data_IF_957229644172
#
_entry.id   IF_957229644172
#
_cell.length_a   1.000
_cell.length_b   1.000
_cell.length_c   1.000
_cell.angle_alpha   90.00
_cell.angle_beta   90.00
_cell.angle_gamma   90.00
#
_symmetry.space_group_name_H-M   'P 1'
#
loop_
_entity.id
_entity.type
_entity.pdbx_description
1 polymer ?
#
# COMPACT_ATOMS: atom_id res chain seq x y z
N UNK A 1 7.40 6.54 -20.82
CA UNK A 1 8.23 6.16 -19.03
C UNK A 1 8.04 4.86 -19.24
N UNK A 2 7.47 3.63 -18.92
CA UNK A 2 8.03 2.32 -18.89
C UNK A 2 9.31 1.75 -19.57
N UNK A 3 9.00 2.19 -21.22
CA UNK A 3 9.97 1.73 -22.39
C UNK A 3 11.76 2.38 -21.77
N UNK A 4 11.49 3.31 -21.07
CA UNK A 4 12.93 4.07 -20.94
C UNK A 4 13.47 3.03 -19.35
N UNK A 5 12.95 2.51 -19.05
CA UNK A 5 13.32 1.70 -18.12
C UNK A 5 13.88 0.09 -18.32
N UNK A 6 12.89 -0.28 -18.93
CA UNK A 6 12.83 -1.99 -19.14
C UNK A 6 12.90 -1.94 -20.96
N UNK A 7 13.18 -1.26 -21.60
CA UNK A 7 13.86 -1.68 -22.99
C UNK A 7 15.31 -1.22 -23.29
N UNK A 8 15.72 -0.51 -22.08
CA UNK A 8 16.95 -0.04 -22.19
C UNK A 8 17.91 -1.10 -21.32
N UNK A 9 19.02 -1.27 -22.16
CA UNK A 9 20.00 -1.97 -21.89
C UNK A 9 21.22 -1.54 -21.09
N UNK A 10 21.05 -0.52 -20.94
CA UNK A 10 21.45 0.10 -19.46
C UNK A 10 21.12 0.08 -17.99
N UNK A 11 20.05 -0.46 -18.36
CA UNK A 11 18.89 -0.28 -16.79
C UNK A 11 18.45 -1.88 -17.00
N UNK A 12 18.63 -3.01 -17.98
CA UNK A 12 18.07 -4.08 -17.65
C UNK A 12 18.47 -4.72 -16.62
N UNK A 13 19.93 -4.51 -15.99
CA UNK A 13 20.39 -5.20 -14.75
C UNK A 13 19.54 -4.71 -13.69
N UNK A 14 18.67 -3.46 -13.40
CA UNK A 14 18.11 -2.70 -12.48
C UNK A 14 16.76 -3.34 -12.57
N UNK A 15 16.04 -3.25 -13.83
CA UNK A 15 14.74 -3.22 -14.28
C UNK A 15 14.60 -4.81 -13.84
N UNK A 16 15.27 -5.40 -14.10
CA UNK A 16 14.81 -7.30 -14.53
C UNK A 16 15.56 -7.95 -12.96
N UNK A 17 16.49 -7.54 -12.57
CA UNK A 17 17.53 -8.28 -11.76
C UNK A 17 16.80 -7.72 -10.49
N UNK A 18 16.86 -6.23 -10.14
CA UNK A 18 16.38 -5.34 -8.98
C UNK A 18 14.74 -5.76 -8.98
N UNK A 19 13.97 -5.69 -9.94
CA UNK A 19 12.72 -6.27 -9.67
C UNK A 19 12.65 -7.95 -9.26
N UNK A 20 13.14 -8.31 -9.57
CA UNK A 20 12.70 -10.23 -9.01
C UNK A 20 13.19 -10.28 -8.02
N UNK A 21 14.55 -9.23 -7.49
CA UNK A 21 15.07 -9.22 -6.10
C UNK A 21 13.73 -8.81 -4.78
N UNK A 22 13.33 -7.41 -5.64
CA UNK A 22 11.98 -6.94 -4.44
C UNK A 22 11.40 -8.41 -4.27
N UNK A 23 10.53 -8.52 -5.97
CA UNK A 23 9.59 -10.00 -5.88
C UNK A 23 9.89 -11.44 -5.18
N UNK A 24 11.08 -11.48 -5.10
CA UNK A 24 11.60 -12.75 -3.91
C UNK A 24 11.61 -12.35 -2.27
N UNK A 25 11.90 -11.17 -2.22
CA UNK A 25 11.76 -10.26 -0.70
C UNK A 25 10.78 -10.10 -0.14
N UNK A 26 9.52 -9.83 -1.41
CA UNK A 26 8.52 -9.95 -0.94
C UNK A 26 7.76 -11.23 -0.89
N UNK A 27 8.13 -11.90 -1.54
CA UNK A 27 7.68 -13.52 -1.22
C UNK A 27 7.89 -14.08 0.04
N UNK A 28 9.47 -13.82 0.37
CA UNK A 28 9.94 -14.28 1.65
C UNK A 28 9.21 -13.53 3.03
N UNK A 29 8.83 -12.49 2.77
CA UNK A 29 7.96 -11.76 3.75
C UNK A 29 6.62 -12.66 3.99
N UNK A 30 6.12 -12.93 2.81
CA UNK A 30 4.82 -13.66 3.02
C UNK A 30 5.00 -14.89 3.41
N UNK A 31 5.85 -15.29 3.17
CA UNK A 31 6.04 -16.69 4.19
C UNK A 31 6.51 -17.13 5.23
N UNK A 32 7.24 -16.01 5.49
CA UNK A 32 7.31 -15.06 7.04
C UNK A 32 5.96 -15.58 7.84
N UNK A 33 5.08 -14.21 7.18
CA UNK A 33 4.03 -13.76 8.01
C UNK A 33 2.67 -14.80 7.67
N UNK A 34 3.01 -15.86 6.72
CA UNK A 34 2.30 -17.13 6.88
C UNK A 34 2.41 -18.47 8.78
N UNK A 35 3.89 -17.98 8.48
CA UNK A 35 4.41 -18.48 9.42
C UNK A 35 4.21 -18.19 10.83
N UNK A 36 3.98 -17.03 10.88
CA UNK A 36 3.75 -16.04 12.36
C UNK A 36 2.75 -16.37 12.59
N UNK A 37 1.60 -16.73 11.45
CA UNK A 37 -0.03 -16.95 12.14
C UNK A 37 -0.58 -18.17 12.17
N UNK A 38 0.49 -19.53 11.94
CA UNK A 38 0.60 -20.38 11.92
C UNK A 38 0.66 -20.33 13.76
N UNK A 39 2.29 -19.99 13.74
CA UNK A 39 2.47 -19.31 15.09
C UNK A 39 1.12 -19.21 16.25
N UNK A 40 0.81 -17.90 16.21
CA UNK A 40 -0.30 -17.34 16.36
C UNK A 40 -1.40 -18.51 16.87
N UNK A 41 -2.02 -19.36 15.73
CA UNK A 41 -2.84 -20.26 16.25
C UNK A 41 -2.31 -21.85 17.51
N UNK A 42 -1.14 -21.86 17.02
CA UNK A 42 -0.61 -22.54 18.69
C UNK A 42 -0.08 -21.81 19.98
N UNK A 43 -0.05 -20.64 19.53
CA UNK A 43 0.79 -19.74 21.00
C UNK A 43 -1.16 -19.49 21.66
N UNK A 44 -1.73 -19.23 20.60
CA UNK A 44 -3.69 -18.93 21.82
C UNK A 44 -3.88 -20.09 22.18
N UNK A 45 -3.84 -21.59 21.11
CA UNK A 45 -3.92 -22.80 21.79
C UNK A 45 -3.48 -22.97 23.06
N UNK A 46 -2.32 -22.74 23.19
CA UNK A 46 -1.34 -22.54 24.39
C UNK A 46 -1.64 -22.29 25.85
N UNK A 47 -2.39 -20.55 25.38
CA UNK A 47 -2.96 -19.59 25.85
C UNK A 47 -4.36 -20.13 26.63
N UNK A 48 -5.34 -20.84 25.73
CA UNK A 48 -6.43 -21.55 26.36
C UNK A 48 -6.41 -22.38 26.89
N UNK A 49 -5.30 -23.77 26.58
CA UNK A 49 -5.11 -24.68 27.58
C UNK A 49 -4.78 -24.65 28.71
N UNK A 50 -4.28 -23.39 29.11
CA UNK A 50 -3.41 -23.01 30.27
C UNK A 50 -3.41 -23.33 31.68
N UNK A 51 -4.92 -23.75 31.70
CA UNK A 51 -5.60 -24.19 32.79
C UNK A 51 -5.42 -25.50 33.26
N UNK A 52 -4.74 -26.60 32.32
CA UNK A 52 -4.03 -28.14 32.01
C UNK A 52 -2.50 -27.84 33.05
N UNK A 53 -2.11 -26.59 32.59
CA UNK A 53 -0.68 -26.51 33.55
C UNK A 53 -1.03 -26.08 34.84
N UNK A 54 -2.09 -25.87 35.85
CA UNK A 54 -1.89 -25.31 37.05
C UNK A 54 -1.18 -26.00 37.99
N UNK A 55 -1.08 -27.48 37.76
CA UNK A 55 -0.27 -27.93 39.00
C UNK A 55 1.22 -28.53 38.53
N UNK A 56 1.64 -27.70 37.19
CA UNK A 56 2.85 -27.76 36.88
C UNK A 56 3.28 -26.29 35.86
N UNK A 57 3.17 -25.62 36.76
CA UNK A 57 3.07 -24.16 36.53
C UNK A 57 4.69 -23.84 35.85
N UNK A 58 5.96 -24.84 36.22
CA UNK A 58 7.13 -24.39 35.85
C UNK A 58 7.18 -25.01 34.06
N UNK A 59 6.78 -25.83 33.91
CA UNK A 59 6.47 -26.59 32.62
C UNK A 59 5.31 -25.46 31.50
N UNK A 60 4.56 -24.99 31.93
CA UNK A 60 3.99 -24.02 31.23
C UNK A 60 4.07 -22.57 30.83
N UNK A 61 5.15 -22.23 31.94
CA UNK A 61 5.54 -20.71 32.05
C UNK A 61 7.39 -21.09 31.03
N UNK A 62 7.90 -21.94 30.84
CA UNK A 62 8.85 -22.80 29.84
C UNK A 62 8.16 -22.77 28.52
N UNK A 63 7.03 -23.77 28.25
CA UNK A 63 6.49 -23.64 26.75
C UNK A 63 6.18 -22.26 26.26
N UNK A 64 5.68 -21.45 27.14
CA UNK A 64 5.56 -19.82 27.19
C UNK A 64 6.82 -18.97 26.45
N UNK A 65 7.73 -19.01 27.10
CA UNK A 65 9.18 -18.40 26.47
C UNK A 65 9.62 -19.15 25.17
N UNK A 66 9.31 -20.37 25.25
CA UNK A 66 10.27 -21.36 24.37
C UNK A 66 9.63 -20.99 23.08
N UNK A 67 7.94 -20.60 22.36
CA UNK A 67 7.09 -20.30 21.77
C UNK A 67 7.81 -18.69 21.42
N UNK A 68 7.68 -18.06 22.65
CA UNK A 68 8.12 -16.53 22.40
C UNK A 68 9.83 -16.00 21.58
N UNK A 69 10.57 -16.82 22.71
CA UNK A 69 12.28 -16.06 22.20
C UNK A 69 13.30 -17.42 21.87
N UNK A 70 12.15 -18.53 21.86
CA UNK A 70 13.71 -20.01 22.12
C UNK A 70 14.30 -20.01 20.28
N UNK A 71 15.55 -20.30 20.57
CA UNK A 71 16.40 -20.48 19.26
C UNK A 71 16.29 -21.97 18.80
N UNK A 72 15.70 -22.90 19.67
CA UNK A 72 15.84 -24.17 19.17
C UNK A 72 15.15 -24.78 17.72
N UNK A 73 14.86 -24.03 17.13
CA UNK A 73 14.60 -23.80 15.56
C UNK A 73 15.89 -23.80 14.60
N UNK A 74 16.43 -22.55 15.51
CA UNK A 74 17.43 -22.53 14.31
C UNK A 74 18.96 -23.88 14.85
N UNK A 75 19.07 -23.86 16.05
CA UNK A 75 20.14 -25.04 17.08
C UNK A 75 19.67 -26.43 16.38
N UNK A 76 18.79 -26.54 16.09
CA UNK A 76 18.06 -27.90 15.19
C UNK A 76 18.16 -28.03 13.75
N UNK A 77 18.53 -27.05 13.15
CA UNK A 77 19.01 -27.04 11.21
C UNK A 77 17.36 -26.61 10.70
N UNK A 78 16.72 -26.02 11.71
CA UNK A 78 15.33 -25.49 10.76
C UNK A 78 14.39 -26.85 11.31
N UNK A 79 14.72 -27.49 12.41
CA UNK A 79 13.61 -28.49 12.52
C UNK A 79 12.94 -28.15 13.07
N UNK A 80 11.19 -28.46 13.43
CA UNK A 80 10.43 -27.83 14.56
C UNK A 80 9.43 -26.78 14.26
N UNK A 81 9.20 -26.20 15.34
CA UNK A 81 8.14 -24.64 15.39
C UNK A 81 9.17 -23.97 15.30
N UNK A 82 9.01 -22.68 14.67
CA UNK A 82 9.89 -21.36 15.03
C UNK A 82 9.36 -20.95 16.01
N UNK A 83 9.97 -19.85 17.08
CA UNK A 83 9.89 -19.41 17.92
C UNK A 83 8.86 -17.61 17.50
N UNK A 84 8.46 -16.42 18.05
CA UNK A 84 7.82 -15.68 17.61
C UNK A 84 9.42 -14.34 17.02
N UNK A 85 10.56 -14.67 17.92
CA UNK A 85 11.78 -14.02 17.56
C UNK A 85 12.58 -14.11 16.77
N UNK A 86 12.46 -15.89 16.43
CA UNK A 86 13.17 -16.80 15.19
C UNK A 86 12.43 -16.19 13.72
N UNK A 87 11.05 -15.63 14.00
CA UNK A 87 10.00 -15.49 12.64
C UNK A 87 10.22 -13.70 12.67
N UNK A 88 10.29 -12.98 13.67
CA UNK A 88 9.79 -11.63 13.74
C UNK A 88 11.27 -10.76 13.40
N UNK A 89 12.31 -11.33 14.17
CA UNK A 89 13.78 -10.88 13.55
C UNK A 89 14.03 -10.74 12.16
N UNK A 90 14.22 -11.66 11.43
CA UNK A 90 14.70 -11.50 10.11
C UNK A 90 13.47 -10.98 9.16
N UNK A 91 11.69 -10.82 9.81
CA UNK A 91 11.27 -10.40 8.97
C UNK A 91 11.18 -9.12 9.12
N UNK A 92 11.53 -8.51 10.10
CA UNK A 92 11.53 -6.76 10.50
C UNK A 92 12.93 -6.43 9.30
N UNK A 93 14.36 -7.20 9.72
CA UNK A 93 15.52 -6.82 8.98
C UNK A 93 14.95 -6.88 7.54
N UNK A 94 14.36 -8.02 7.01
CA UNK A 94 14.06 -8.06 5.49
C UNK A 94 13.27 -6.51 4.72
N UNK A 95 12.54 -6.46 5.84
CA UNK A 95 11.44 -5.92 5.36
C UNK A 95 11.96 -4.17 6.03
N UNK A 96 13.05 -4.09 6.08
CA UNK A 96 13.57 -2.47 6.61
C UNK A 96 14.66 -2.62 4.96
N UNK A 97 15.13 -3.58 4.79
CA UNK A 97 16.41 -3.44 3.49
C UNK A 97 15.38 -3.83 2.47
N UNK A 98 14.17 -4.50 2.21
CA UNK A 98 13.58 -4.26 1.37
C UNK A 98 12.65 -2.66 1.06
N UNK A 99 12.19 -2.06 1.86
CA UNK A 99 11.88 -0.60 1.75
C UNK A 99 13.11 0.03 1.37
N UNK A 100 14.70 0.19 2.07
CA UNK A 100 15.99 0.71 1.81
C UNK A 100 15.72 0.73 -0.28
N UNK A 101 15.68 -0.56 -0.45
CA UNK A 101 16.15 -1.31 -2.19
C UNK A 101 15.09 -0.63 -2.98
N UNK A 102 13.91 -0.35 -2.03
CA UNK A 102 12.57 0.00 -3.01
C UNK A 102 12.45 1.27 -3.48
N UNK A 103 13.28 2.21 -2.30
CA UNK A 103 13.35 3.84 -2.48
C UNK A 103 14.55 3.73 -3.63
N UNK A 104 15.53 2.79 -3.51
CA UNK A 104 16.59 2.84 -4.92
C UNK A 104 16.33 2.79 -5.73
N UNK A 105 15.30 1.49 -6.20
CA UNK A 105 14.71 1.41 -7.35
C UNK A 105 14.16 2.79 -7.60
N UNK A 106 13.20 3.08 -6.80
CA UNK A 106 12.07 3.83 -7.48
C UNK A 106 12.89 5.23 -7.90
N UNK A 107 14.27 5.38 -7.83
CA UNK A 107 15.43 6.87 -8.02
C UNK A 107 16.04 6.12 -9.22
N UNK A 108 15.97 5.38 -9.33
CA UNK A 108 16.92 4.29 -10.64
C UNK A 108 15.56 4.40 -11.93
N UNK A 109 14.18 4.21 -11.24
CA UNK A 109 13.28 4.78 -12.30
C UNK A 109 13.36 5.84 -12.79
N UNK A 110 13.29 6.87 -11.62
CA UNK A 110 13.29 8.24 -12.00
C UNK A 110 14.63 8.83 -12.64
N UNK A 111 15.48 8.51 -12.71
CA UNK A 111 16.77 8.90 -13.47
C UNK A 111 16.80 8.04 -14.67
N UNK A 112 16.32 7.00 -15.54
CA UNK A 112 16.02 6.42 -16.75
C UNK A 112 15.01 7.21 -17.44
N UNK A 113 14.17 7.69 -16.76
CA UNK A 113 13.04 8.26 -16.80
C UNK A 113 13.41 10.07 -17.52
N UNK A 114 13.86 10.61 -16.42
CA UNK A 114 14.34 12.11 -16.53
C UNK A 114 15.59 11.65 -18.11
N UNK A 115 16.73 10.81 -18.13
CA UNK A 115 17.27 11.10 -19.25
C UNK A 115 17.09 10.60 -20.37
N UNK A 116 15.58 10.05 -20.73
CA UNK A 116 15.39 9.79 -21.64
C UNK A 116 14.95 10.26 -22.55
N UNK A 117 13.85 11.68 -21.40
CA UNK A 117 13.11 12.60 -22.23
C UNK A 117 13.73 13.92 -22.24
N UNK A 118 15.24 13.86 -21.43
CA UNK A 118 15.67 15.41 -21.84
C UNK A 118 16.35 15.68 -22.95
N UNK A 119 16.84 14.47 -24.10
CA UNK A 119 17.01 14.54 -25.42
C UNK A 119 15.85 15.09 -26.26
N UNK A 120 15.18 14.46 -25.96
CA UNK A 120 13.65 14.58 -26.44
C UNK A 120 12.90 15.90 -26.40
N UNK A 121 12.78 16.67 -25.07
CA UNK A 121 12.60 17.95 -25.44
C UNK A 121 13.48 18.59 -25.64
N UNK A 122 14.74 18.57 -25.86
CA UNK A 122 15.54 19.22 -26.57
C UNK A 122 15.95 19.26 -28.37
N UNK A 123 15.02 18.59 -28.95
CA UNK A 123 14.52 18.11 -30.01
C UNK A 123 13.54 18.42 -30.70
N UNK A 124 12.47 19.32 -29.74
CA UNK A 124 11.14 20.02 -29.44
C UNK A 124 11.31 21.50 -30.53
N UNK A 125 10.16 21.79 -31.45
CA UNK A 125 10.80 23.52 -32.33
C UNK A 125 9.76 24.33 -31.53
N UNK A 126 8.99 23.42 -30.98
CA UNK A 126 7.65 23.99 -30.08
C UNK A 126 8.13 25.00 -28.85
N UNK A 127 7.84 26.11 -28.40
CA UNK A 127 7.97 25.97 -26.62
C UNK A 127 7.02 25.49 -25.95
N UNK A 128 7.09 24.49 -25.25
CA UNK A 128 6.00 23.74 -24.89
C UNK A 128 6.16 24.55 -23.00
N UNK A 129 5.03 25.63 -22.89
CA UNK A 129 4.82 25.59 -21.24
C UNK A 129 5.19 24.73 -20.30
N UNK A 130 5.88 25.31 -19.41
CA UNK A 130 6.12 24.09 -18.17
C UNK A 130 7.03 22.49 -18.55
N UNK A 131 7.62 22.58 -19.28
CA UNK A 131 8.02 21.73 -19.82
C UNK A 131 9.40 20.66 -19.17
N UNK A 132 9.72 21.74 -18.20
CA UNK A 132 11.33 21.98 -17.58
C UNK A 132 10.15 21.74 -16.12
N UNK A 133 9.52 22.01 -15.71
CA UNK A 133 8.73 21.49 -13.93
C UNK A 133 8.04 20.40 -14.34
N UNK A 134 7.25 19.94 -15.38
CA UNK A 134 6.65 18.66 -16.42
C UNK A 134 8.14 17.18 -15.78
N UNK A 135 8.67 17.15 -16.89
CA UNK A 135 9.79 16.32 -16.61
C UNK A 135 10.28 16.33 -14.95
N UNK A 136 10.86 17.28 -14.31
CA UNK A 136 10.85 16.92 -12.87
C UNK A 136 10.05 17.03 -12.12
N UNK A 137 8.85 17.11 -12.03
CA UNK A 137 8.05 16.51 -11.20
C UNK A 137 7.00 15.15 -11.27
N UNK A 138 6.48 15.18 -13.03
CA UNK A 138 5.87 14.20 -13.39
C UNK A 138 6.93 12.83 -13.58
N UNK A 139 7.64 12.63 -13.86
CA UNK A 139 8.98 12.02 -13.55
C UNK A 139 9.07 11.43 -12.41
N UNK A 140 9.03 12.09 -11.19
CA UNK A 140 9.31 11.95 -9.91
C UNK A 140 8.11 11.16 -9.31
N UNK A 141 6.98 11.72 -9.65
CA UNK A 141 5.43 11.40 -9.20
C UNK A 141 5.19 10.15 -9.80
N UNK A 142 5.32 9.75 -10.76
CA UNK A 142 5.11 8.40 -11.71
C UNK A 142 6.32 7.45 -11.18
N UNK A 143 7.50 7.93 -10.66
CA UNK A 143 8.26 7.00 -10.35
C UNK A 143 7.95 6.82 -8.58
N UNK A 144 7.41 7.65 -7.91
CA UNK A 144 7.01 7.20 -6.58
C UNK A 144 5.56 6.28 -6.88
N UNK A 145 4.67 6.32 -8.01
CA UNK A 145 3.48 5.84 -7.85
C UNK A 145 3.62 4.38 -8.25
N UNK A 146 4.61 3.93 -9.70
CA UNK A 146 5.21 2.90 -9.61
C UNK A 146 5.98 2.13 -8.51
N UNK A 147 6.38 3.08 -7.78
CA UNK A 147 7.29 2.02 -6.31
C UNK A 147 6.69 1.68 -5.51
N UNK A 148 5.59 2.43 -5.24
CA UNK A 148 4.25 2.10 -3.96
C UNK A 148 3.24 1.08 -4.23
N UNK A 149 2.63 1.52 -5.44
CA UNK A 149 1.40 0.87 -6.10
C UNK A 149 2.16 -0.28 -6.73
N UNK A 150 2.71 -0.80 -7.25
CA UNK A 150 3.39 -1.59 -7.81
C UNK A 150 3.37 -2.54 -7.03
N UNK A 151 4.19 -2.09 -6.19
CA UNK A 151 4.94 -3.60 -4.59
C UNK A 151 3.68 -3.95 -4.17
N UNK A 152 3.16 -2.52 -3.66
CA UNK A 152 1.70 -3.21 -2.77
C UNK A 152 1.15 -4.25 -3.80
N UNK A 153 0.63 -3.76 -5.01
CA UNK A 153 -0.69 -4.99 -5.82
C UNK A 153 0.65 -6.40 -5.41
N UNK A 154 1.68 -6.42 -6.48
CA UNK A 154 2.26 -7.86 -6.40
C UNK A 154 2.12 -8.28 -4.86
N UNK A 155 2.48 -7.81 -4.10
CA UNK A 155 2.74 -7.97 -2.38
C UNK A 155 1.06 -8.76 -2.05
N UNK A 156 0.12 -7.76 -2.75
CA UNK A 156 -1.40 -8.15 -1.99
C UNK A 156 -1.96 -9.71 -2.65
N UNK A 157 -1.52 -9.41 -3.72
CA UNK A 157 -1.50 -10.88 -4.43
C UNK A 157 -0.71 -12.39 -4.13
N UNK A 158 0.56 -11.78 -3.63
CA UNK A 158 0.95 -12.89 -2.92
C UNK A 158 0.77 -13.57 -2.09
N UNK A 159 0.12 -12.48 -1.07
CA UNK A 159 -0.63 -12.95 0.30
C UNK A 159 -2.01 -13.19 -0.52
N UNK A 160 -2.76 -13.12 -1.35
CA UNK A 160 -3.72 -13.73 -1.53
C UNK A 160 -3.51 -15.10 -1.95
N UNK A 161 -2.41 -15.53 -2.65
CA UNK A 161 -2.01 -17.02 -2.67
C UNK A 161 -2.01 -17.89 -1.92
N UNK A 162 -1.00 -17.12 -0.86
CA UNK A 162 -0.49 -17.56 0.01
C UNK A 162 -1.53 -17.85 1.30
N UNK A 163 -2.44 -17.03 1.48
CA UNK A 163 -3.32 -17.75 2.52
C UNK A 163 -4.38 -18.42 1.93
N UNK A 164 -4.83 -18.04 0.51
CA UNK A 164 -5.72 -19.23 0.10
C UNK A 164 -5.47 -20.69 0.96
N UNK A 165 -4.62 -21.22 0.80
CA UNK A 165 -4.98 -22.64 1.23
C UNK A 165 -4.61 -22.95 2.78
N UNK A 166 -4.29 -21.90 3.44
CA UNK A 166 -4.30 -21.72 4.71
C UNK A 166 -6.07 -21.46 5.42
N UNK A 167 -6.60 -20.21 4.97
CA UNK A 167 -8.29 -20.20 5.23
C UNK A 167 -8.90 -21.56 4.56
N UNK A 168 -8.44 -22.37 3.16
CA UNK A 168 -9.06 -23.68 2.79
C UNK A 168 -9.11 -24.41 3.80
N UNK A 169 -7.40 -25.19 4.10
CA UNK A 169 -7.82 -25.78 5.58
C UNK A 169 -8.51 -25.56 6.82
N UNK A 170 -8.33 -24.13 7.42
CA UNK A 170 -9.55 -23.52 8.45
C UNK A 170 -10.64 -23.74 7.87
N UNK A 171 -11.39 -23.63 6.88
CA UNK A 171 -12.84 -23.88 6.36
C UNK A 171 -13.27 -25.04 7.05
N UNK A 172 -12.85 -26.32 7.08
CA UNK A 172 -13.00 -28.13 7.49
C UNK A 172 -13.54 -27.62 8.66
N UNK A 173 -13.38 -27.15 9.92
CA UNK A 173 -13.49 -27.05 11.55
C UNK A 173 -14.65 -25.70 11.80
N UNK A 174 -14.98 -25.18 10.62
CA UNK A 174 -15.77 -23.91 10.73
C UNK A 174 -17.27 -24.11 9.52
N UNK A 175 -18.29 -24.35 10.73
CA UNK A 175 -19.69 -24.63 10.20
C UNK A 175 -20.10 -23.18 10.34
N UNK A 176 -20.17 -23.12 8.87
CA UNK A 176 -21.04 -21.51 8.28
C UNK A 176 -22.74 -22.00 7.49
N UNK A 177 -23.87 -21.73 8.41
CA UNK A 177 -25.27 -21.83 7.86
C UNK A 177 -25.07 -21.60 6.26
N UNK A 178 -25.65 -22.47 5.53
CA UNK A 178 -25.67 -21.96 3.80
C UNK A 178 -24.80 -22.72 3.34
N UNK A 179 -23.33 -22.10 4.13
CA UNK A 179 -21.79 -22.52 2.95
C UNK A 179 -21.21 -23.35 3.75
N UNK A 180 -21.63 -24.55 4.88
CA UNK A 180 -20.90 -25.52 5.43
C UNK A 180 -20.53 -26.73 4.45
N UNK A 181 -21.46 -26.72 3.51
CA UNK A 181 -21.46 -27.71 2.66
C UNK A 181 -20.60 -27.42 1.45
N UNK A 182 -19.93 -26.56 1.02
CA UNK A 182 -19.19 -26.02 -0.14
C UNK A 182 -17.55 -26.15 0.59
N UNK A 183 -17.06 -26.87 -0.03
CA UNK A 183 -15.66 -26.94 0.41
C UNK A 183 -14.89 -25.17 0.23
N UNK A 184 -14.06 -24.90 1.07
CA UNK A 184 -13.20 -24.06 1.02
C UNK A 184 -14.62 -22.69 1.56
N UNK A 185 -15.54 -22.92 2.12
CA UNK A 185 -16.69 -21.94 2.53
C UNK A 185 -16.03 -20.29 2.65
N UNK A 186 -14.91 -20.86 3.68
CA UNK A 186 -14.58 -19.79 4.24
C UNK A 186 -14.02 -18.59 3.43
N UNK A 187 -13.10 -19.16 2.13
CA UNK A 187 -12.57 -18.56 1.27
C UNK A 187 -13.77 -17.50 0.11
N UNK A 188 -14.53 -18.24 -0.36
CA UNK A 188 -16.33 -17.67 -0.62
C UNK A 188 -16.62 -16.98 -0.24
N UNK A 189 -16.70 -17.43 1.49
CA UNK A 189 -17.47 -16.19 1.95
C UNK A 189 -16.30 -14.72 2.59
N UNK A 190 -15.37 -14.88 2.26
CA UNK A 190 -14.38 -14.01 2.71
C UNK A 190 -14.15 -13.23 1.42
N UNK A 191 -13.96 -13.82 0.21
CA UNK A 191 -13.90 -12.81 -1.12
C UNK A 191 -15.57 -12.29 -1.60
N UNK A 192 -16.65 -12.78 -1.25
CA UNK A 192 -17.70 -12.28 -1.08
C UNK A 192 -17.82 -10.90 -0.46
N UNK A 193 -17.57 -10.87 0.80
CA UNK A 193 -17.34 -9.63 1.59
C UNK A 193 -16.38 -8.49 1.15
N UNK A 194 -15.04 -8.50 0.78
CA UNK A 194 -14.18 -8.32 0.23
C UNK A 194 -14.70 -7.49 -0.99
N UNK A 195 -15.51 -8.59 -1.70
CA UNK A 195 -15.92 -7.99 -3.17
C UNK A 195 -17.08 -6.92 -3.12
N UNK A 196 -18.04 -7.17 -2.01
CA UNK A 196 -19.01 -6.31 -1.63
C UNK A 196 -18.44 -5.17 -1.04
N UNK A 197 -17.48 -5.04 -0.12
CA UNK A 197 -16.82 -3.80 0.45
C UNK A 197 -16.68 -3.02 -0.66
N UNK A 198 -15.56 -3.80 -1.41
CA UNK A 198 -15.03 -2.67 -2.58
C UNK A 198 -15.83 -1.98 -3.90
N UNK A 199 -17.64 -2.72 -3.85
CA UNK A 199 -18.24 -2.33 -4.31
C UNK A 199 -19.18 -1.03 -3.46
N UNK A 200 -19.07 -1.44 -2.30
CA UNK A 200 -19.68 0.16 -1.42
C UNK A 200 -18.48 0.92 -1.83
N UNK A 201 -17.35 0.38 -1.49
CA UNK A 201 -16.27 1.83 -0.96
C UNK A 201 -16.45 2.22 -2.88
N UNK A 202 -16.45 1.97 -3.69
CA UNK A 202 -16.27 2.56 -5.41
C UNK A 202 -17.67 3.58 -5.42
N UNK A 203 -18.96 2.69 -4.68
CA UNK A 203 -20.24 3.38 -5.01
C UNK A 203 -20.27 4.73 -4.19
N UNK A 204 -20.05 4.67 -2.76
CA UNK A 204 -20.09 5.84 -1.51
C UNK A 204 -18.93 6.66 -2.50
N UNK A 205 -17.78 6.33 -2.73
CA UNK A 205 -16.77 7.25 -3.41
C UNK A 205 -16.67 7.81 -4.72
N UNK A 206 -17.82 7.67 -5.43
CA UNK A 206 -17.86 7.74 -7.12
C UNK A 206 -17.28 9.13 -7.52
N UNK A 207 -18.21 9.96 -6.19
CA UNK A 207 -18.35 11.85 -6.91
C UNK A 207 -17.45 12.43 -5.90
N UNK A 208 -16.53 11.79 -4.95
CA UNK A 208 -15.24 12.50 -4.59
C UNK A 208 -14.50 13.25 -5.47
N UNK A 209 -13.71 12.52 -6.25
CA UNK A 209 -12.93 12.92 -7.47
C UNK A 209 -13.58 14.38 -8.22
N UNK A 210 -14.79 14.10 -8.76
CA UNK A 210 -15.19 15.17 -9.33
C UNK A 210 -15.60 16.38 -8.70
N UNK A 211 -15.65 16.05 -7.29
CA UNK A 211 -16.22 17.35 -6.25
C UNK A 211 -14.23 18.09 -5.88
N UNK A 212 -13.34 17.25 -5.44
CA UNK A 212 -12.55 17.23 -5.31
C UNK A 212 -11.49 18.44 -6.40
N UNK A 213 -12.03 18.02 -7.82
CA UNK A 213 -11.79 18.80 -8.75
C UNK A 213 -12.57 20.04 -8.80
N UNK A 214 -13.85 20.02 -8.76
CA UNK A 214 -14.51 21.52 -8.88
C UNK A 214 -13.74 22.60 -7.54
N UNK A 215 -13.66 21.60 -6.68
CA UNK A 215 -12.62 22.60 -5.61
C UNK A 215 -10.94 22.88 -6.01
N UNK A 216 -10.24 22.18 -6.47
CA UNK A 216 -9.03 22.98 -7.23
C UNK A 216 -9.33 23.83 -8.05
N UNK A 217 -10.55 23.79 -8.86
CA UNK A 217 -10.62 24.88 -10.07
C UNK A 217 -10.64 26.34 -9.54
N UNK A 218 -11.92 26.00 -8.18
CA UNK A 218 -12.49 27.57 -7.67
C UNK A 218 -11.02 27.77 -6.66
N UNK A 219 -10.37 27.18 -5.94
CA UNK A 219 -8.85 27.59 -5.48
C UNK A 219 -7.89 27.82 -6.24
N UNK A 220 -7.77 27.20 -7.45
CA UNK A 220 -7.18 28.12 -8.57
C UNK A 220 -7.27 29.46 -8.91
N UNK A 221 -8.72 29.59 -9.11
CA UNK A 221 -9.28 30.94 -9.43
C UNK A 221 -8.91 32.24 -8.36
N UNK A 222 -9.19 31.35 -7.03
CA UNK A 222 -8.96 32.42 -5.82
C UNK A 222 -7.47 32.70 -5.92
N UNK A 223 -6.36 31.59 -5.96
CA UNK A 223 -5.24 32.13 -6.42
C UNK A 223 -4.52 32.99 -6.80
N UNK A 224 -5.34 32.40 -8.14
CA UNK A 224 -4.70 33.58 -9.30
C UNK A 224 -4.98 34.72 -9.32
N UNK A 225 -6.45 35.08 -8.47
CA UNK A 225 -7.11 36.48 -8.90
C UNK A 225 -5.82 37.35 -7.45
N UNK A 226 -5.64 36.49 -6.70
CA UNK A 226 -4.60 37.04 -5.06
C UNK A 226 -3.13 37.26 -5.60
N UNK A 227 -2.23 36.59 -6.58
CA UNK A 227 -1.38 36.64 -7.67
C UNK A 227 -1.15 37.79 -8.32
N UNK A 228 -2.11 37.80 -9.25
CA UNK A 228 -2.14 39.28 -10.00
C UNK A 228 -2.49 40.39 -9.39
N UNK A 229 -3.13 40.32 -8.16
CA UNK A 229 -2.90 41.64 -7.00
C UNK A 229 -1.95 41.99 -6.53
N UNK A 230 -1.06 40.79 -6.43
CA UNK A 230 0.83 41.62 -6.13
C UNK A 230 1.18 42.23 -7.05
N UNK A 231 0.86 42.19 -8.40
CA UNK A 231 1.43 42.82 -9.35
C UNK A 231 0.51 44.57 -9.76
N UNK A 232 -0.37 44.12 -9.43
CA UNK A 232 -1.65 45.21 -9.60
C UNK A 232 -3.09 45.37 -9.01
N UNK A 233 -2.89 45.94 -7.83
CA UNK A 233 -4.02 46.11 -6.52
C UNK A 233 -5.45 46.63 -7.16
N UNK A 234 -5.32 47.39 -8.11
CA UNK A 234 -6.72 48.67 -8.97
C UNK A 234 -7.29 47.39 -9.58
N UNK A 235 -6.47 46.74 -10.69
CA UNK A 235 -7.71 45.67 -11.16
C UNK A 235 -7.77 44.44 -10.35
N UNK A 236 -7.05 43.81 -9.59
CA UNK A 236 -7.38 42.47 -9.03
C UNK A 236 -7.24 42.48 -8.13
N UNK A 237 -7.52 41.62 -7.03
CA UNK A 237 -8.06 41.38 -5.62
C UNK A 237 -8.32 41.96 -5.03
N UNK A 238 -9.87 43.08 -6.07
CA UNK A 238 -10.52 43.25 -5.13
C UNK A 238 -11.95 42.95 -4.00
N UNK A 239 -12.54 43.46 -3.02
CA UNK A 239 -12.92 42.90 -2.27
C UNK A 239 -13.98 42.20 -2.51
N UNK A 240 -14.87 42.72 -3.49
CA UNK A 240 -15.78 41.87 -4.28
C UNK A 240 -15.86 40.69 -4.87
N UNK A 241 -14.51 40.91 -5.48
CA UNK A 241 -14.41 39.99 -6.68
C UNK A 241 -13.32 38.49 -5.40
N UNK A 242 -12.98 38.55 -4.71
CA UNK A 242 -12.50 37.97 -3.32
C UNK A 242 -13.53 37.28 -2.78
N UNK A 243 -14.46 37.86 -1.88
CA UNK A 243 -15.77 37.72 -1.46
C UNK A 243 -16.95 36.56 -2.09
N UNK A 244 -16.73 36.89 -3.46
CA UNK A 244 -17.69 36.09 -4.57
C UNK A 244 -16.54 35.11 -4.90
N UNK A 245 -15.59 34.87 -4.89
CA UNK A 245 -14.26 33.63 -5.13
C UNK A 245 -14.58 32.69 -4.11
N UNK A 246 -14.43 33.62 -2.81
CA UNK A 246 -14.53 32.74 -1.52
C UNK A 246 -15.98 32.42 -1.07
N UNK A 247 -17.12 32.77 -1.85
CA UNK A 247 -18.06 31.85 -1.91
C UNK A 247 -18.33 31.06 -2.10
N UNK A 248 -17.54 30.73 -3.47
CA UNK A 248 -17.66 30.01 -4.38
C UNK A 248 -16.68 28.44 -3.69
N UNK A 249 -15.33 28.82 -3.67
CA UNK A 249 -15.44 27.68 -2.29
C UNK A 249 -15.97 26.99 -1.48
N UNK A 250 -16.09 28.41 -0.52
CA UNK A 250 -17.46 27.63 0.74
C UNK A 250 -18.51 26.64 0.87
N UNK A 251 -19.33 27.19 -0.95
CA UNK A 251 -20.03 26.39 -1.14
C UNK A 251 -19.69 24.67 -1.52
N UNK A 252 -18.61 25.03 -2.51
CA UNK A 252 -18.17 23.33 -3.03
C UNK A 252 -17.44 22.49 -1.71
N UNK A 253 -16.73 22.98 -0.81
CA UNK A 253 -16.10 22.96 0.36
C UNK A 253 -16.93 22.03 1.02
N UNK A 254 -18.03 22.67 1.14
CA UNK A 254 -19.47 22.53 1.96
C UNK A 254 -20.25 21.29 1.30
N UNK A 255 -20.43 20.86 0.34
CA UNK A 255 -20.87 19.35 -0.68
C UNK A 255 -19.65 18.87 -0.48
N UNK A 256 -18.43 18.79 -0.82
CA UNK A 256 -17.35 17.88 -0.64
C UNK A 256 -16.82 17.14 0.61
N UNK A 257 -17.11 18.20 1.95
CA UNK A 257 -17.61 17.40 3.36
C UNK A 257 -18.90 16.87 3.36
N UNK A 258 -19.79 16.98 3.30
CA UNK A 258 -21.02 16.21 3.28
C UNK A 258 -20.92 14.92 2.69
N UNK A 259 -19.84 14.38 1.40
CA UNK A 259 -19.51 13.67 0.88
C UNK A 259 -18.35 12.95 1.73
N UNK A 260 -17.32 13.43 2.16
CA UNK A 260 -16.91 12.61 3.19
C UNK A 260 -17.25 12.43 4.13
N UNK A 261 -18.55 12.73 4.95
CA UNK A 261 -19.23 12.37 6.07
C UNK A 261 -19.50 10.66 5.75
N UNK A 262 -20.54 11.02 4.87
CA UNK A 262 -20.69 9.64 4.80
C UNK A 262 -19.51 8.29 4.26
N UNK A 263 -18.80 8.37 3.57
CA UNK A 263 -17.55 8.04 3.31
C UNK A 263 -17.18 7.56 4.48
N UNK A 264 -16.40 8.66 5.37
CA UNK A 264 -15.84 8.05 6.38
C UNK A 264 -16.21 6.98 7.50
N UNK A 265 -17.63 7.44 7.46
CA UNK A 265 -18.87 6.32 7.97
C UNK A 265 -18.51 5.14 7.47
N UNK A 266 -18.18 4.96 6.42
CA UNK A 266 -17.82 3.11 6.17
C UNK A 266 -16.52 3.05 6.41
N UNK A 267 -15.60 3.22 5.39
CA UNK A 267 -14.41 3.49 5.91
C UNK A 267 -13.51 2.93 7.63
#
# INVERSE_FOLDING_TARGET
MIKAFYKSKKWALWAYGGGAALIASLWIQVQITVAINTWYGGFYNLLQTSAEYKDKQVEGIALFYEKLVSISYITNGFEGEPSFAVLAFPYVILAVLTGWFTRIYGLRWREAITFDYIPRWRTVKEEIEGASQRIQEDCNRFARIVESLGLQVVRAVMTLVAFIPVLWGLSEHVTIPFFSQIPGSLVWVTLAVSMGGLVISWFVGWKLPGLEYNNQKVEAAFRKDLVLGEDDKVQYAQPDTIWSLFTGIKFNYHRLYLHYGYFDTWM
#
